data_IF_961798134951
#
_entry.id   IF_961798134951
#
_cell.length_a   1.000
_cell.length_b   1.000
_cell.length_c   1.000
_cell.angle_alpha   90.00
_cell.angle_beta   90.00
_cell.angle_gamma   90.00
#
_symmetry.space_group_name_H-M   'P 1'
#
loop_
_entity.id
_entity.type
_entity.pdbx_description
1 polymer ?
#
# COMPACT_ATOMS: atom_id res chain seq x y z
N UNK A 1 -2.34 -8.51 22.35
CA UNK A 1 -2.64 -7.96 21.94
C UNK A 1 -4.22 -7.77 21.97
N UNK A 2 -5.09 -6.27 22.04
CA UNK A 2 -6.42 -6.45 22.67
C UNK A 2 -7.34 -6.14 21.43
N UNK A 3 -8.49 -6.49 21.34
CA UNK A 3 -9.30 -6.41 19.86
C UNK A 3 -9.34 -4.77 19.45
N UNK A 4 -9.31 -3.61 20.85
CA UNK A 4 -8.84 -2.33 19.97
C UNK A 4 -7.79 -2.25 19.06
N UNK A 5 -6.57 -2.65 19.69
CA UNK A 5 -5.35 -3.00 19.10
C UNK A 5 -4.87 -3.52 17.59
N UNK A 6 -5.91 -4.81 17.63
CA UNK A 6 -6.13 -5.48 16.79
C UNK A 6 -6.91 -4.34 15.32
N UNK A 7 -8.17 -3.62 15.91
CA UNK A 7 -8.71 -3.02 14.82
C UNK A 7 -7.78 -1.92 14.05
N UNK A 8 -6.75 -1.61 15.73
CA UNK A 8 -6.45 -0.23 15.02
C UNK A 8 -5.24 -0.84 14.07
N UNK A 9 -4.63 -2.03 13.88
CA UNK A 9 -3.25 -2.62 12.75
C UNK A 9 -4.44 -3.01 11.69
N UNK A 10 -5.65 -3.20 11.43
CA UNK A 10 -6.74 -3.45 10.36
C UNK A 10 -6.46 -2.49 9.79
N UNK A 11 -7.28 -1.69 10.58
CA UNK A 11 -7.17 -0.26 10.02
C UNK A 11 -5.58 0.90 9.22
N UNK A 12 -5.36 0.77 9.95
CA UNK A 12 -3.42 0.90 9.18
C UNK A 12 -3.14 0.18 8.06
N UNK A 13 -3.52 -1.16 8.01
CA UNK A 13 -3.45 -1.66 6.67
C UNK A 13 -4.36 -0.98 5.46
N UNK A 14 -5.66 -1.01 6.21
CA UNK A 14 -6.57 -0.42 5.01
C UNK A 14 -6.47 1.18 4.23
N UNK A 15 -5.63 1.92 5.30
CA UNK A 15 -5.20 2.77 5.23
C UNK A 15 -4.12 3.07 4.24
N UNK A 16 -2.98 1.64 4.11
CA UNK A 16 -1.71 1.62 3.59
C UNK A 16 -1.81 1.11 1.99
N UNK A 17 -3.20 0.38 2.01
CA UNK A 17 -3.99 0.19 0.31
C UNK A 17 -4.27 1.14 -0.09
N UNK A 18 -4.61 2.34 0.65
CA UNK A 18 -4.69 3.66 -0.23
C UNK A 18 -6.73 3.88 0.31
N UNK A 19 -7.32 3.44 1.82
CA UNK A 19 -8.36 3.00 2.43
C UNK A 19 -9.65 2.43 1.63
N UNK A 20 -10.24 2.85 2.21
CA UNK A 20 -11.57 1.74 2.50
C UNK A 20 -11.85 0.80 0.96
N UNK A 21 -12.43 2.06 0.00
CA UNK A 21 -12.46 1.83 -1.57
C UNK A 21 -11.58 0.56 -2.15
N UNK A 22 -10.31 1.28 -1.90
CA UNK A 22 -9.00 0.83 -2.58
C UNK A 22 -8.68 -0.70 -1.89
N UNK A 23 -8.92 -0.95 -0.43
CA UNK A 23 -8.83 -2.23 0.07
C UNK A 23 -10.13 -2.78 -0.29
N UNK A 24 -11.20 -2.42 -0.42
CA UNK A 24 -12.33 -3.39 -1.18
C UNK A 24 -11.83 -3.66 -2.08
N UNK A 25 -11.94 -3.57 -3.26
CA UNK A 25 -11.46 -3.68 -4.75
C UNK A 25 -9.81 -4.66 -4.74
N UNK A 26 -9.02 -4.54 -3.73
CA UNK A 26 -8.04 -5.50 -3.29
C UNK A 26 -8.80 -6.94 -3.08
N UNK A 27 -9.77 -6.86 -2.17
CA UNK A 27 -10.38 -8.08 -1.09
C UNK A 27 -11.08 -8.32 -1.63
N UNK A 28 -11.62 -7.88 -3.09
CA UNK A 28 -12.84 -8.26 -4.18
C UNK A 28 -14.10 -8.46 -3.14
N UNK A 29 -14.53 -7.08 -2.09
CA UNK A 29 -15.48 -7.53 -1.22
C UNK A 29 -16.64 -5.71 -1.52
N UNK A 30 -17.50 -5.57 -0.87
CA UNK A 30 -17.76 -3.70 -0.66
C UNK A 30 -17.14 -3.45 0.09
N UNK A 31 -17.34 -1.68 -0.58
CA UNK A 31 -16.39 -0.54 0.46
C UNK A 31 -17.26 -0.73 1.95
N UNK A 32 -18.65 -0.62 1.93
CA UNK A 32 -19.67 -1.13 3.11
C UNK A 32 -19.20 -2.09 3.95
N UNK A 33 -18.24 -3.29 3.35
CA UNK A 33 -18.33 -4.24 4.19
C UNK A 33 -16.85 -3.74 5.20
N UNK A 34 -15.62 -3.11 4.57
CA UNK A 34 -14.44 -2.91 5.36
C UNK A 34 -15.11 -1.84 6.34
N UNK A 35 -16.03 -0.65 5.83
CA UNK A 35 -16.56 0.42 6.49
C UNK A 35 -17.49 -0.40 8.12
N UNK A 36 -17.93 -1.27 7.92
CA UNK A 36 -18.80 -1.63 8.90
C UNK A 36 -17.56 -3.11 9.50
N UNK A 37 -16.87 -3.24 9.17
CA UNK A 37 -15.28 -4.17 9.84
C UNK A 37 -14.82 -2.17 11.11
N UNK A 38 -14.56 -1.36 10.48
CA UNK A 38 -13.78 -0.56 11.00
C UNK A 38 -14.65 0.43 11.90
N UNK A 39 -15.99 0.52 11.62
CA UNK A 39 -17.12 1.30 12.08
C UNK A 39 -17.36 0.42 13.78
N UNK A 40 -16.67 -1.29 13.68
CA UNK A 40 -16.93 -2.16 14.53
C UNK A 40 -18.90 -3.05 14.14
N UNK A 41 -19.16 -2.32 13.29
CA UNK A 41 -20.85 -2.98 13.03
C UNK A 41 -20.25 -4.52 12.99
N UNK A 42 -19.15 -5.11 11.94
CA UNK A 42 -19.06 -6.00 11.89
C UNK A 42 -17.79 -6.73 13.05
N UNK A 43 -17.57 -7.88 13.38
CA UNK A 43 -16.31 -8.72 14.17
C UNK A 43 -14.63 -8.32 13.10
N UNK A 44 -14.42 -7.97 13.37
CA UNK A 44 -12.98 -8.18 12.65
C UNK A 44 -12.85 -9.62 13.30
N UNK A 45 -12.64 -10.73 12.43
CA UNK A 45 -12.03 -12.22 12.71
C UNK A 45 -11.38 -12.53 11.43
N UNK A 46 -10.51 -13.84 11.80
CA UNK A 46 -9.38 -14.34 11.31
C UNK A 46 -9.00 -14.33 9.61
N UNK A 47 -10.18 -14.22 9.03
CA UNK A 47 -10.16 -14.16 7.45
C UNK A 47 -10.37 -12.64 6.77
N UNK A 48 -10.48 -11.96 7.72
CA UNK A 48 -9.98 -10.62 7.13
C UNK A 48 -8.93 -9.86 7.65
N UNK A 49 -8.15 -10.65 8.60
CA UNK A 49 -6.44 -10.12 8.98
C UNK A 49 -5.81 -11.09 8.22
N UNK A 50 -5.85 -12.26 7.51
CA UNK A 50 -5.33 -13.21 6.55
C UNK A 50 -5.34 -12.41 5.11
N UNK A 51 -6.76 -12.32 4.67
CA UNK A 51 -6.72 -11.41 3.59
C UNK A 51 -6.12 -10.07 3.35
N UNK A 52 -6.13 -9.03 4.66
CA UNK A 52 -5.31 -7.92 4.39
C UNK A 52 -3.64 -7.76 4.37
N UNK A 53 -3.56 -8.67 5.33
CA UNK A 53 -2.08 -9.25 5.09
C UNK A 53 -1.74 -9.83 3.79
N UNK A 54 -1.99 -10.49 3.10
CA UNK A 54 -1.66 -11.35 1.61
C UNK A 54 -2.11 -9.70 0.94
N UNK A 55 -2.93 -9.00 0.97
CA UNK A 55 -2.90 -7.99 -0.09
C UNK A 55 -1.86 -6.50 0.39
N UNK A 56 -1.39 -6.71 1.78
CA UNK A 56 -0.27 -5.69 1.85
C UNK A 56 0.81 -6.33 1.16
N UNK A 57 1.23 -7.65 1.48
CA UNK A 57 2.14 -8.28 1.02
C UNK A 57 2.40 -7.75 -0.74
N UNK A 58 1.25 -8.17 -1.39
CA UNK A 58 1.27 -8.36 -2.71
C UNK A 58 1.15 -6.76 -3.08
N UNK A 59 1.06 -5.68 -2.52
CA UNK A 59 0.86 -4.47 -2.07
C UNK A 59 2.53 -3.88 -2.48
N UNK A 60 3.64 -4.60 -1.58
CA UNK A 60 4.24 -4.30 -1.38
C UNK A 60 5.35 -4.54 -2.66
N UNK A 61 5.34 -5.68 -2.91
CA UNK A 61 5.53 -6.40 -4.07
C UNK A 61 5.65 -5.21 -5.31
N UNK A 62 4.27 -5.36 -5.43
CA UNK A 62 4.32 -4.19 -6.50
C UNK A 62 4.72 -2.76 -6.50
N UNK A 63 4.98 -2.03 -5.31
CA UNK A 63 5.55 -1.45 -5.25
C UNK A 63 7.26 -0.74 -5.39
N UNK A 64 7.57 -2.47 -4.88
CA UNK A 64 8.91 -2.74 -5.73
C UNK A 64 9.01 -3.11 -6.50
N UNK A 65 8.29 -3.47 -7.41
CA UNK A 65 7.84 -3.60 -9.34
C UNK A 65 8.78 -2.17 -9.92
N UNK A 66 7.47 -1.47 -9.67
CA UNK A 66 7.48 0.00 -10.03
C UNK A 66 8.53 0.62 -9.45
N UNK A 67 9.01 0.63 -8.00
CA UNK A 67 10.12 1.53 -7.90
C UNK A 67 11.52 1.26 -9.10
N UNK A 68 11.53 0.07 -9.63
CA UNK A 68 12.99 -0.51 -9.91
C UNK A 68 12.70 -0.15 -11.61
N UNK A 69 11.61 -0.19 -11.92
CA UNK A 69 10.85 0.56 -13.32
C UNK A 69 11.29 1.78 -13.73
N UNK A 70 10.58 2.46 -12.34
CA UNK A 70 10.68 4.00 -12.22
C UNK A 70 11.96 5.13 -11.85
N UNK A 71 12.58 4.35 -11.05
CA UNK A 71 13.76 4.96 -10.49
C UNK A 71 14.74 5.39 -11.65
N UNK A 72 14.86 6.97 -12.02
CA UNK A 72 15.56 7.46 -12.56
C UNK A 72 16.77 7.17 -12.97
N UNK A 73 17.34 6.57 -11.60
CA UNK A 73 19.20 6.21 -11.13
C UNK A 73 19.53 5.25 -12.33
N UNK A 74 18.56 4.44 -13.05
CA UNK A 74 18.53 3.38 -14.12
C UNK A 74 18.78 4.42 -15.21
N UNK A 75 19.34 4.35 -16.28
CA UNK A 75 19.42 5.05 -17.33
C UNK A 75 18.51 4.59 -18.05
N UNK A 76 18.21 3.57 -18.44
CA UNK A 76 17.27 2.23 -19.10
C UNK A 76 15.73 2.52 -18.60
N UNK A 77 15.80 3.15 -17.83
CA UNK A 77 14.38 3.84 -17.35
C UNK A 77 13.89 5.03 -17.92
N UNK A 78 15.01 6.16 -18.11
CA UNK A 78 14.59 7.32 -19.33
C UNK A 78 14.35 7.21 -20.70
N UNK A 79 13.17 8.04 -21.14
CA UNK A 79 13.69 8.64 -22.56
C UNK A 79 14.73 9.05 -23.06
N UNK A 80 14.54 9.18 -24.72
CA UNK A 80 15.57 10.12 -25.13
C UNK A 80 15.57 11.67 -24.65
N UNK A 81 16.14 12.64 -24.40
CA UNK A 81 16.30 13.61 -23.78
C UNK A 81 15.56 13.79 -22.09
N UNK A 82 15.36 12.94 -21.41
CA UNK A 82 15.17 13.19 -20.04
C UNK A 82 16.57 12.96 -19.45
N UNK A 83 17.10 12.08 -19.61
CA UNK A 83 18.82 12.15 -19.07
C UNK A 83 19.59 13.15 -18.87
N UNK A 84 18.86 14.16 -19.82
CA UNK A 84 20.00 15.55 -19.57
C UNK A 84 19.29 16.52 -18.22
N UNK A 85 19.74 16.37 -17.04
CA UNK A 85 19.67 16.78 -15.79
C UNK A 85 19.59 16.16 -14.82
N UNK A 86 21.08 15.87 -14.10
CA UNK A 86 22.15 15.56 -13.35
C UNK A 86 22.32 17.22 -13.03
N UNK A 87 21.49 17.37 -11.97
CA UNK A 87 21.13 19.14 -11.35
C UNK A 87 22.56 18.35 -10.20
N UNK A 88 23.94 18.42 -10.11
CA UNK A 88 24.58 18.32 -9.06
C UNK A 88 23.67 18.59 -7.33
N UNK A 89 23.31 17.40 -7.11
CA UNK A 89 23.20 17.37 -6.04
C UNK A 89 24.82 17.80 -5.07
N UNK A 90 25.69 18.88 -4.87
CA UNK A 90 26.34 19.59 -4.45
C UNK A 90 26.30 18.59 -2.91
N UNK A 91 27.34 18.75 -2.29
CA UNK A 91 27.89 18.42 -0.94
C UNK A 91 27.22 19.09 0.10
N UNK A 92 27.21 17.74 1.34
CA UNK A 92 27.22 18.42 2.43
C UNK A 92 28.18 17.02 3.31
N UNK A 93 29.20 17.57 3.25
CA UNK A 93 30.28 16.68 4.67
C UNK A 93 30.71 18.35 5.32
#
# INVERSE_FOLDING_TARGET
MTPQEQLSLFARGVDALGGAGAAARTLSCSQGAIEAVLGGETALHEGWLRAISIALLDHANLCRALERGLSPDFPSNLLEGQARGAVARGGRA
#
